data_IF_848203158245
#
_entry.id   IF_848203158245
#
_cell.length_a   1.000
_cell.length_b   1.000
_cell.length_c   1.000
_cell.angle_alpha   90.00
_cell.angle_beta   90.00
_cell.angle_gamma   90.00
#
_symmetry.space_group_name_H-M   'P 1'
#
loop_
_entity.id
_entity.type
_entity.pdbx_description
1 polymer ?
#
# COMPACT_ATOMS: atom_id res chain seq x y z
N UNK A 1 41.81 12.38 -80.40
CA UNK A 1 40.55 12.63 -80.62
C UNK A 1 39.89 11.72 -79.35
N UNK A 2 38.91 13.31 -79.18
CA UNK A 2 37.87 13.03 -77.97
C UNK A 2 36.69 12.24 -78.70
N UNK A 3 36.07 11.02 -77.82
CA UNK A 3 34.86 10.25 -78.01
C UNK A 3 34.07 10.35 -76.67
N UNK A 4 33.35 11.23 -76.18
CA UNK A 4 32.47 11.03 -75.11
C UNK A 4 31.01 10.03 -76.04
N UNK A 5 31.25 9.59 -75.24
CA UNK A 5 29.18 8.22 -75.37
C UNK A 5 29.02 8.76 -73.92
N UNK A 6 27.97 9.70 -73.63
CA UNK A 6 27.29 9.73 -72.01
C UNK A 6 26.25 8.70 -73.10
N UNK A 7 25.49 7.83 -71.85
CA UNK A 7 23.74 7.70 -72.26
C UNK A 7 23.62 6.54 -72.81
N UNK A 8 22.82 5.33 -72.62
CA UNK A 8 21.82 4.46 -72.82
C UNK A 8 22.19 3.15 -71.54
N UNK A 9 22.10 3.57 -70.07
CA UNK A 9 21.42 2.73 -69.40
C UNK A 9 20.82 3.14 -67.73
N UNK A 10 21.11 4.55 -67.90
CA UNK A 10 19.93 5.12 -66.95
C UNK A 10 18.77 4.78 -66.67
N UNK A 11 18.04 4.19 -65.78
CA UNK A 11 16.80 4.62 -65.68
C UNK A 11 15.58 3.46 -65.52
N UNK A 12 15.91 1.53 -65.51
CA UNK A 12 14.43 1.14 -65.74
C UNK A 12 14.51 0.28 -63.99
N UNK A 13 15.80 -0.05 -63.47
CA UNK A 13 15.31 -0.66 -62.45
C UNK A 13 16.58 -0.14 -61.34
N UNK A 14 16.54 1.19 -61.10
CA UNK A 14 17.29 1.52 -59.86
C UNK A 14 16.50 1.12 -58.61
N UNK A 15 16.61 -0.19 -58.02
CA UNK A 15 16.08 -0.27 -57.08
C UNK A 15 17.00 0.62 -56.13
N UNK A 16 16.63 1.24 -55.28
CA UNK A 16 16.84 2.12 -54.22
C UNK A 16 17.32 1.20 -52.84
N UNK A 17 18.41 1.05 -52.98
CA UNK A 17 18.72 0.02 -51.93
C UNK A 17 18.41 0.89 -50.56
N UNK A 18 18.37 0.02 -49.81
CA UNK A 18 17.37 0.60 -48.83
C UNK A 18 18.34 1.57 -47.72
N UNK A 19 18.01 3.11 -47.85
CA UNK A 19 18.91 3.51 -47.00
C UNK A 19 19.49 3.14 -45.54
N UNK A 20 20.22 2.74 -45.48
CA UNK A 20 21.00 1.94 -44.43
C UNK A 20 20.66 2.76 -42.71
N UNK A 21 20.43 3.95 -42.93
CA UNK A 21 19.77 4.73 -41.49
C UNK A 21 18.76 4.09 -41.03
N UNK A 22 17.25 3.80 -41.69
CA UNK A 22 16.52 3.06 -41.70
C UNK A 22 16.20 1.58 -41.15
N UNK A 23 17.48 0.64 -41.28
CA UNK A 23 17.12 -0.27 -40.00
C UNK A 23 18.00 -0.16 -38.96
N UNK A 24 18.77 0.99 -38.37
CA UNK A 24 18.86 2.03 -37.35
C UNK A 24 17.88 2.35 -36.36
N UNK A 25 17.13 3.11 -36.88
CA UNK A 25 15.79 3.95 -36.64
C UNK A 25 15.48 2.86 -36.16
N UNK A 26 14.64 2.00 -37.35
CA UNK A 26 13.92 1.11 -36.53
C UNK A 26 14.21 0.39 -35.10
N UNK A 27 15.70 0.05 -35.54
CA UNK A 27 15.96 -0.67 -34.30
C UNK A 27 16.17 0.08 -32.35
N UNK A 28 16.32 1.00 -32.84
CA UNK A 28 16.69 2.19 -31.95
C UNK A 28 15.02 2.62 -31.28
N UNK A 29 14.50 2.56 -32.52
CA UNK A 29 12.71 3.66 -32.15
C UNK A 29 12.18 2.29 -31.15
N UNK A 30 12.33 0.94 -32.02
CA UNK A 30 11.84 -0.17 -30.96
C UNK A 30 11.71 -0.42 -30.09
N UNK A 31 13.47 -0.26 -29.31
CA UNK A 31 14.17 -0.35 -28.14
C UNK A 31 13.47 0.56 -27.24
N UNK A 32 13.26 2.07 -27.75
CA UNK A 32 12.84 2.80 -26.92
C UNK A 32 11.16 2.10 -26.47
N UNK A 33 10.42 2.09 -27.30
CA UNK A 33 9.37 1.86 -27.22
C UNK A 33 9.34 0.55 -26.38
N UNK A 34 9.72 -0.56 -26.14
CA UNK A 34 10.13 -1.59 -25.45
C UNK A 34 10.30 -1.06 -24.09
N UNK A 35 11.61 -0.33 -24.11
CA UNK A 35 11.78 0.77 -22.65
C UNK A 35 10.47 1.18 -21.61
N UNK A 36 9.53 2.18 -22.90
CA UNK A 36 8.75 3.00 -22.41
C UNK A 36 7.68 1.79 -21.66
N UNK A 37 7.24 0.91 -22.80
CA UNK A 37 6.06 -0.30 -22.73
C UNK A 37 6.51 -0.37 -20.98
N UNK A 38 7.73 -0.84 -21.00
CA UNK A 38 8.18 -1.66 -19.30
C UNK A 38 7.93 -1.13 -18.33
N UNK A 39 8.78 0.61 -18.18
CA UNK A 39 8.63 1.70 -17.29
C UNK A 39 7.10 1.70 -17.20
N UNK A 40 6.12 2.04 -18.57
CA UNK A 40 4.75 2.38 -17.93
C UNK A 40 3.98 0.92 -17.17
N UNK A 41 4.33 -0.06 -17.54
CA UNK A 41 3.91 -1.61 -16.60
C UNK A 41 4.42 -1.45 -15.07
N UNK A 42 5.83 -1.16 -15.25
CA UNK A 42 6.43 -0.67 -13.69
C UNK A 42 5.56 -0.07 -13.38
N UNK A 43 5.64 1.36 -13.40
CA UNK A 43 5.03 2.65 -12.81
C UNK A 43 3.61 2.06 -12.49
N UNK A 44 2.66 1.60 -13.31
CA UNK A 44 1.05 1.09 -13.16
C UNK A 44 0.99 0.01 -11.87
N UNK A 45 1.78 -0.92 -11.83
CA UNK A 45 2.12 -1.75 -10.94
C UNK A 45 2.58 -2.07 -9.40
N UNK A 46 3.79 -0.73 -9.38
CA UNK A 46 4.07 -0.31 -7.94
C UNK A 46 3.16 0.78 -7.47
N UNK A 47 2.31 1.94 -8.07
CA UNK A 47 1.29 2.31 -7.60
C UNK A 47 0.53 1.60 -7.20
N UNK A 48 -0.07 0.83 -7.81
CA UNK A 48 -1.31 -0.17 -7.73
C UNK A 48 -1.00 -0.87 -6.09
N UNK A 49 0.57 -1.68 -6.10
CA UNK A 49 1.22 -2.07 -4.75
C UNK A 49 1.00 -1.06 -3.42
N UNK A 50 1.48 0.35 -3.72
CA UNK A 50 1.63 1.16 -2.63
C UNK A 50 0.03 1.71 -2.34
N UNK A 51 -1.07 2.32 -3.64
CA UNK A 51 -2.62 2.50 -2.69
C UNK A 51 -2.93 1.01 -2.16
N UNK A 52 -2.98 0.13 -2.55
CA UNK A 52 -3.42 -1.11 -1.51
C UNK A 52 -2.77 -0.82 -0.42
N UNK A 53 -1.46 -0.95 -0.18
CA UNK A 53 -0.09 -1.03 1.29
C UNK A 53 -1.13 0.02 2.08
N UNK A 54 -1.51 1.20 1.62
CA UNK A 54 -1.72 2.57 2.41
C UNK A 54 -2.73 2.44 2.81
N UNK A 55 -3.92 2.06 1.86
CA UNK A 55 -5.21 1.31 2.52
C UNK A 55 -5.28 0.11 3.49
N UNK A 56 -4.93 -1.00 3.36
CA UNK A 56 -4.78 -2.19 4.36
C UNK A 56 -4.45 -1.22 5.66
N UNK A 57 -3.15 -0.47 5.69
CA UNK A 57 -2.08 -0.62 6.78
C UNK A 57 -3.82 0.40 7.47
N UNK A 58 -3.97 1.43 7.04
CA UNK A 58 -5.63 2.82 7.84
C UNK A 58 -6.47 1.63 8.02
N UNK A 59 -6.75 0.84 7.30
CA UNK A 59 -8.45 0.03 7.81
C UNK A 59 -7.70 -0.83 9.01
N UNK A 60 -6.40 -1.65 8.95
CA UNK A 60 -5.78 -2.42 10.59
C UNK A 60 -6.04 -1.21 11.46
N UNK A 61 -5.59 0.00 11.35
CA UNK A 61 -5.51 0.67 12.96
C UNK A 61 -7.11 1.33 13.33
N UNK A 62 -7.60 1.47 12.32
CA UNK A 62 -9.00 1.75 12.68
C UNK A 62 -10.02 0.46 13.29
N UNK A 63 -9.86 -0.53 12.81
CA UNK A 63 -10.24 -1.62 13.10
C UNK A 63 -9.48 -1.64 14.85
N UNK A 64 -8.59 -1.81 15.16
CA UNK A 64 -7.72 -2.15 16.60
C UNK A 64 -8.18 -0.80 17.66
N UNK A 65 -8.27 0.41 16.86
CA UNK A 65 -9.00 1.12 17.98
C UNK A 65 -10.34 0.96 17.89
N UNK A 66 -11.44 0.86 16.98
CA UNK A 66 -12.45 0.25 17.00
C UNK A 66 -13.04 -0.84 18.63
N UNK A 67 -11.98 -1.91 18.34
CA UNK A 67 -12.18 -2.81 19.44
C UNK A 67 -11.39 -2.28 20.39
N UNK A 68 -10.32 -1.39 20.62
CA UNK A 68 -9.88 -0.56 22.31
C UNK A 68 -11.02 -0.31 22.71
N UNK A 69 -11.94 0.84 21.68
CA UNK A 69 -13.09 1.56 22.55
C UNK A 69 -14.31 0.83 22.89
N UNK A 70 -14.45 0.10 22.25
CA UNK A 70 -15.53 -1.27 22.40
C UNK A 70 -15.37 -2.17 23.82
N UNK A 71 -13.96 -2.47 23.64
CA UNK A 71 -13.43 -3.17 24.53
C UNK A 71 -13.43 -2.32 26.17
N UNK A 72 -13.65 -1.02 26.10
CA UNK A 72 -12.98 0.12 27.07
C UNK A 72 -14.58 0.37 27.68
N UNK A 73 -15.60 0.75 26.48
CA UNK A 73 -17.14 0.75 26.69
C UNK A 73 -17.63 -0.66 27.60
N UNK A 74 -17.84 -1.35 27.27
CA UNK A 74 -17.83 -3.01 27.49
C UNK A 74 -17.28 -3.05 29.09
N UNK A 75 -16.36 -2.63 29.34
CA UNK A 75 -15.56 -2.69 30.62
C UNK A 75 -15.64 -1.49 31.44
N UNK A 76 -16.49 -0.59 30.74
CA UNK A 76 -17.20 0.59 31.81
C UNK A 76 -18.96 0.59 31.99
N UNK A 77 -19.24 -0.27 31.24
CA UNK A 77 -20.85 -1.07 31.65
C UNK A 77 -20.74 -2.64 32.21
N UNK A 78 -19.67 -2.70 32.68
CA UNK A 78 -19.73 -4.02 33.60
C UNK A 78 -20.09 -3.85 34.81
N UNK A 79 -20.85 -4.45 35.35
CA UNK A 79 -21.64 -4.38 36.57
C UNK A 79 -20.49 -4.68 37.54
N UNK A 80 -20.94 -4.45 38.42
CA UNK A 80 -20.30 -4.63 39.70
C UNK A 80 -19.73 -5.77 40.13
N UNK A 81 -18.85 -6.66 40.53
CA UNK A 81 -18.39 -7.76 40.52
C UNK A 81 -17.21 -7.98 41.48
N UNK A 82 -17.03 -9.25 42.09
CA UNK A 82 -15.76 -9.86 42.84
C UNK A 82 -14.88 -10.33 42.09
N UNK A 83 -13.61 -9.75 42.50
CA UNK A 83 -12.55 -10.35 41.78
C UNK A 83 -11.57 -10.74 42.90
N UNK A 84 -11.52 -12.37 42.49
CA UNK A 84 -9.96 -12.93 43.38
C UNK A 84 -9.08 -12.96 42.83
N UNK A 85 -8.00 -12.15 43.28
CA UNK A 85 -6.73 -11.99 43.03
C UNK A 85 -5.55 -12.63 43.97
N UNK A 86 -4.83 -14.05 43.18
CA UNK A 86 -3.77 -14.56 44.10
C UNK A 86 -2.60 -14.00 43.40
N UNK A 87 -2.03 -13.19 44.65
CA UNK A 87 -0.42 -12.66 45.15
C UNK A 87 0.07 -14.15 44.73
N UNK A 88 1.34 -13.71 43.32
CA UNK A 88 2.30 -15.02 43.60
C UNK A 88 3.37 -14.92 43.97
N UNK A 89 3.15 -13.61 45.50
CA UNK A 89 4.62 -13.53 46.27
C UNK A 89 4.29 -14.51 47.25
N UNK A 90 3.18 -14.05 47.88
CA UNK A 90 2.57 -14.33 49.45
C UNK A 90 1.93 -15.29 49.02
N UNK A 91 1.24 -15.83 48.34
CA UNK A 91 0.79 -17.27 48.40
C UNK A 91 -0.94 -16.36 48.69
N UNK A 92 -1.06 -14.89 49.29
CA UNK A 92 -2.93 -15.01 49.89
C UNK A 92 -3.50 -14.44 48.89
N UNK A 93 -4.69 -15.11 49.00
CA UNK A 93 -5.84 -14.37 48.16
C UNK A 93 -6.49 -13.21 48.63
N UNK A 94 -6.62 -12.08 48.00
CA UNK A 94 -7.11 -10.98 48.30
C UNK A 94 -8.64 -10.96 47.42
N UNK A 95 -10.03 -10.80 48.17
CA UNK A 95 -11.00 -10.85 47.43
C UNK A 95 -11.03 -9.25 47.24
N UNK A 96 -11.07 -8.74 46.13
CA UNK A 96 -11.83 -7.41 45.89
C UNK A 96 -12.71 -7.05 45.14
N UNK A 97 -13.76 -6.35 45.46
CA UNK A 97 -15.05 -5.81 45.02
C UNK A 97 -14.39 -5.19 43.97
N UNK A 98 -14.79 -5.06 42.29
CA UNK A 98 -14.26 -4.27 41.60
C UNK A 98 -15.93 -3.28 40.96
N UNK A 99 -15.70 -2.33 40.83
CA UNK A 99 -17.14 -1.23 41.01
C UNK A 99 -16.77 -0.48 39.70
N UNK A 100 -17.60 -0.60 38.81
CA UNK A 100 -17.60 0.32 37.74
C UNK A 100 -17.58 1.95 38.00
N UNK A 101 -16.80 2.59 36.95
CA UNK A 101 -16.13 3.97 37.60
C UNK A 101 -16.86 5.01 37.88
N UNK A 102 -18.55 4.99 36.77
CA UNK A 102 -19.25 5.87 37.55
C UNK A 102 -19.78 5.88 38.94
N UNK A 103 -20.09 4.83 39.43
CA UNK A 103 -20.31 4.05 40.56
C UNK A 103 -19.35 4.48 41.92
N UNK A 104 -18.09 4.31 41.48
CA UNK A 104 -16.71 4.56 42.17
C UNK A 104 -16.91 5.75 42.44
N UNK A 105 -17.35 7.34 41.14
CA UNK A 105 -17.14 8.25 41.25
C UNK A 105 -17.70 8.98 42.33
N UNK A 106 -19.19 8.13 41.98
CA UNK A 106 -20.71 8.65 42.63
C UNK A 106 -19.95 8.35 44.58
N UNK A 107 -19.64 6.94 44.42
CA UNK A 107 -19.28 7.29 46.21
C UNK A 107 -18.06 8.04 46.55
N UNK A 108 -16.85 8.83 45.38
CA UNK A 108 -15.89 9.38 46.14
C UNK A 108 -16.42 10.79 46.39
N UNK A 109 -17.56 11.31 45.24
CA UNK A 109 -18.02 12.27 45.30
C UNK A 109 -18.64 13.09 46.73
N UNK A 110 -19.40 11.90 47.68
CA UNK A 110 -20.36 11.46 48.13
C UNK A 110 -21.82 11.64 48.50
N UNK A 111 -22.33 11.61 47.02
CA UNK A 111 -23.67 11.51 46.38
C UNK A 111 -24.82 10.26 46.22
N UNK A 112 -24.01 9.50 47.18
CA UNK A 112 -24.83 7.78 47.83
C UNK A 112 -25.78 8.15 48.50
N UNK A 113 -26.81 8.16 48.13
CA UNK A 113 -27.93 7.94 49.16
C UNK A 113 -28.19 6.74 49.93
#
# INVERSE_FOLDING_TARGET
MSHNNHNAHDNINDHEDPDGWATWAIGIGGSFLMIATVLIAAGIYYRSLMTESEVKNINIVFEQRNMINEAQQAALEESAHWERRHDPKTGEQHDRLVIPINEAMNIVAGNTK
#
